data_IF_442516557898
#
_entry.id   IF_442516557898
#
_cell.length_a   1.000
_cell.length_b   1.000
_cell.length_c   1.000
_cell.angle_alpha   90.00
_cell.angle_beta   90.00
_cell.angle_gamma   90.00
#
_symmetry.space_group_name_H-M   'P 1'
#
loop_
_entity.id
_entity.type
_entity.pdbx_description
1 polymer ?
#
# COMPACT_ATOMS: atom_id res chain seq x y z
N UNK A 1 -8.10 -27.83 9.06
CA UNK A 1 -7.41 -26.44 9.07
C UNK A 1 -7.65 -25.99 10.06
N UNK A 2 -8.50 -26.21 11.49
CA UNK A 2 -8.14 -25.94 12.66
C UNK A 2 -6.21 -26.63 13.34
N UNK A 3 -6.20 -27.64 13.26
CA UNK A 3 -4.99 -27.93 13.68
C UNK A 3 -3.64 -27.06 13.55
N UNK A 4 -3.89 -26.48 11.99
CA UNK A 4 -2.63 -26.27 11.70
C UNK A 4 -2.42 -24.46 12.06
N UNK A 5 -3.45 -23.94 12.15
CA UNK A 5 -3.72 -22.36 12.84
C UNK A 5 -3.02 -22.58 14.39
N UNK A 6 -3.91 -23.95 15.21
CA UNK A 6 -3.59 -23.98 16.30
C UNK A 6 -1.98 -24.14 16.85
N UNK A 7 -1.02 -24.94 15.69
CA UNK A 7 0.12 -24.90 15.73
C UNK A 7 0.93 -23.79 15.60
N UNK A 8 0.20 -22.70 14.62
CA UNK A 8 1.18 -21.50 14.35
C UNK A 8 1.20 -20.77 15.79
N UNK A 9 -0.18 -20.65 15.93
CA UNK A 9 -0.64 -20.17 17.42
C UNK A 9 0.04 -20.22 18.65
N UNK A 10 0.40 -22.07 18.55
CA UNK A 10 1.05 -22.62 20.00
C UNK A 10 2.69 -22.04 19.50
N UNK A 11 3.17 -21.95 17.91
CA UNK A 11 4.71 -21.70 17.78
C UNK A 11 5.15 -20.13 18.34
N UNK A 12 3.79 -18.89 18.26
CA UNK A 12 4.37 -17.71 18.21
C UNK A 12 4.73 -17.23 19.18
N UNK A 13 4.47 -17.70 20.60
CA UNK A 13 5.63 -17.42 21.82
C UNK A 13 6.97 -17.93 21.70
N UNK A 14 7.41 -19.09 21.36
CA UNK A 14 8.33 -19.22 20.60
C UNK A 14 9.34 -18.71 19.67
N UNK A 15 8.78 -17.85 18.65
CA UNK A 15 9.37 -17.33 17.85
C UNK A 15 9.49 -16.16 18.18
N UNK A 16 9.09 -15.59 19.05
CA UNK A 16 8.86 -14.00 19.63
C UNK A 16 10.02 -13.78 20.67
N UNK A 17 9.94 -15.00 21.44
CA UNK A 17 10.97 -15.35 21.94
C UNK A 17 12.62 -15.52 21.30
N UNK A 18 12.30 -16.22 20.12
CA UNK A 18 13.82 -16.01 19.35
C UNK A 18 14.08 -15.59 19.03
N UNK A 19 12.79 -14.23 18.65
CA UNK A 19 13.32 -12.84 17.80
C UNK A 19 13.70 -11.75 19.25
N UNK A 20 13.25 -12.13 20.37
CA UNK A 20 13.75 -11.36 21.96
C UNK A 20 15.32 -11.54 21.58
N UNK A 21 15.91 -12.89 21.80
CA UNK A 21 17.04 -13.59 21.87
C UNK A 21 17.85 -12.80 20.73
N UNK A 22 17.46 -13.11 19.80
CA UNK A 22 18.46 -12.63 18.41
C UNK A 22 18.81 -10.96 18.42
N UNK A 23 17.86 -10.19 18.97
CA UNK A 23 17.59 -8.80 19.25
C UNK A 23 18.32 -8.19 20.21
N UNK A 24 18.89 -9.28 21.40
CA UNK A 24 19.73 -8.83 22.41
C UNK A 24 21.06 -9.58 22.02
N UNK A 25 21.24 -10.37 21.38
CA UNK A 25 22.60 -11.75 20.73
C UNK A 25 23.20 -11.27 19.82
N UNK A 26 22.74 -10.96 18.62
CA UNK A 26 23.17 -10.17 17.47
C UNK A 26 22.70 -9.06 17.04
N UNK A 27 21.80 -8.18 17.75
CA UNK A 27 21.36 -6.95 17.45
C UNK A 27 20.11 -6.98 16.64
N UNK A 28 19.24 -8.00 16.11
CA UNK A 28 17.80 -7.96 15.54
C UNK A 28 18.09 -8.72 14.23
N UNK A 29 16.91 -8.80 13.79
CA UNK A 29 16.67 -9.64 12.37
C UNK A 29 17.63 -9.06 11.05
N UNK A 30 17.54 -9.84 10.55
CA UNK A 30 18.41 -9.31 9.19
C UNK A 30 16.96 -7.72 8.33
N UNK A 31 16.13 -7.60 9.09
CA UNK A 31 15.23 -6.40 8.43
C UNK A 31 15.97 -5.31 9.13
N UNK A 32 16.90 -4.27 8.15
CA UNK A 32 17.84 -3.71 8.38
C UNK A 32 16.83 -2.16 9.11
N UNK A 33 15.73 -2.23 8.61
CA UNK A 33 14.97 -0.71 9.22
C UNK A 33 14.85 -0.75 10.47
N UNK A 34 13.90 -2.09 10.54
CA UNK A 34 13.49 -2.37 11.91
C UNK A 34 14.76 -3.01 12.78
N UNK A 35 15.82 -3.46 12.66
CA UNK A 35 16.71 -3.98 13.56
C UNK A 35 17.03 -3.64 14.70
N UNK A 36 16.95 -1.78 15.06
CA UNK A 36 17.25 -1.19 16.20
C UNK A 36 16.09 -1.12 16.95
N UNK A 37 14.92 -1.79 16.75
CA UNK A 37 13.93 -1.69 17.22
C UNK A 37 12.96 -2.69 17.71
N UNK A 38 13.30 -3.19 19.05
CA UNK A 38 12.82 -4.70 19.60
C UNK A 38 11.23 -4.77 19.46
N UNK A 39 10.23 -3.81 19.61
CA UNK A 39 9.02 -3.31 19.24
C UNK A 39 9.27 -3.44 17.89
N UNK A 40 9.53 -3.13 16.98
CA UNK A 40 9.01 -3.01 15.39
C UNK A 40 9.10 -4.33 14.71
N UNK A 41 10.56 -5.11 15.39
CA UNK A 41 10.76 -6.80 15.57
C UNK A 41 9.74 -7.72 15.43
N UNK A 42 9.06 -7.32 16.97
CA UNK A 42 7.70 -8.06 17.14
C UNK A 42 6.66 -7.78 16.98
N UNK A 43 6.02 -6.60 15.96
CA UNK A 43 5.35 -6.29 15.56
C UNK A 43 5.61 -7.43 14.10
N UNK A 44 6.38 -7.02 13.33
CA UNK A 44 6.66 -7.71 12.12
C UNK A 44 6.87 -9.27 12.50
N UNK A 45 7.06 -10.03 13.73
CA UNK A 45 7.03 -11.40 13.69
C UNK A 45 5.47 -11.62 14.23
N UNK A 46 4.88 -11.22 14.65
CA UNK A 46 3.26 -10.76 15.24
C UNK A 46 2.66 -10.72 13.59
N UNK A 47 2.79 -9.78 12.91
CA UNK A 47 2.18 -9.82 11.44
C UNK A 47 2.39 -11.09 10.79
N UNK A 48 3.57 -11.43 10.24
CA UNK A 48 4.15 -12.79 9.79
C UNK A 48 3.58 -13.88 10.35
N UNK A 49 3.23 -14.10 10.94
CA UNK A 49 2.83 -15.31 11.65
C UNK A 49 1.07 -15.28 11.71
N UNK A 50 0.50 -13.84 12.07
CA UNK A 50 -0.87 -13.64 11.54
C UNK A 50 -1.01 -14.06 10.08
N UNK A 51 -0.62 -13.70 9.11
CA UNK A 51 -0.38 -13.95 7.52
C UNK A 51 -0.16 -15.64 7.24
N UNK A 52 0.66 -16.32 8.62
CA UNK A 52 0.19 -17.54 8.06
C UNK A 52 -0.63 -18.53 8.21
N UNK A 53 -2.25 -17.80 9.28
CA UNK A 53 -2.96 -18.49 9.11
C UNK A 53 -3.82 -18.45 8.27
N UNK A 54 -4.31 -19.38 7.96
CA UNK A 54 -5.65 -19.87 6.97
C UNK A 54 -6.72 -18.51 7.31
N UNK A 55 -7.28 -18.12 5.87
CA UNK A 55 -8.27 -16.89 6.04
C UNK A 55 -9.31 -17.43 6.36
N UNK A 56 -10.00 -18.26 6.63
CA UNK A 56 -11.31 -18.76 7.45
C UNK A 56 -10.91 -18.74 8.68
N UNK A 57 -9.90 -19.04 9.43
CA UNK A 57 -9.31 -19.05 10.85
C UNK A 57 -8.95 -17.70 11.39
N UNK A 58 -8.63 -17.04 10.49
CA UNK A 58 -7.92 -15.63 10.38
C UNK A 58 -8.82 -14.85 11.37
N UNK A 59 -9.89 -15.07 10.82
CA UNK A 59 -11.83 -14.12 11.63
C UNK A 59 -11.32 -13.82 13.06
N UNK A 60 -10.54 -15.38 14.01
CA UNK A 60 -10.31 -14.97 14.87
C UNK A 60 -9.20 -14.26 15.75
N UNK A 61 -8.23 -14.15 14.74
CA UNK A 61 -7.15 -13.38 14.92
C UNK A 61 -7.19 -11.99 15.06
N UNK A 62 -6.48 -11.30 15.94
CA UNK A 62 -6.50 -9.98 16.37
C UNK A 62 -5.84 -8.98 14.70
N UNK A 63 -5.27 -9.24 13.85
CA UNK A 63 -5.20 -8.90 12.81
C UNK A 63 -6.24 -8.44 11.16
N UNK A 64 -6.82 -9.66 11.99
CA UNK A 64 -8.45 -9.81 10.41
C UNK A 64 -9.33 -9.14 11.00
N UNK A 65 -9.49 -8.79 12.56
CA UNK A 65 -10.70 -8.10 12.63
C UNK A 65 -11.40 -6.58 12.38
N UNK A 66 -12.22 -6.02 12.33
CA UNK A 66 -12.80 -5.37 12.11
C UNK A 66 -11.89 -3.93 13.04
N UNK A 67 -11.99 -4.75 14.32
CA UNK A 67 -11.39 -3.52 15.30
C UNK A 67 -10.01 -3.61 15.13
N UNK A 68 -9.02 -3.95 14.48
CA UNK A 68 -7.39 -4.05 14.45
C UNK A 68 -7.29 -2.67 12.63
N UNK A 69 -8.46 -2.91 12.11
CA UNK A 69 -8.15 -2.22 10.85
C UNK A 69 -8.51 -0.61 11.23
N UNK A 70 -9.94 -0.54 12.29
CA UNK A 70 -9.78 0.71 12.95
C UNK A 70 -9.24 1.27 13.77
N UNK A 71 -8.45 0.44 14.52
CA UNK A 71 -7.30 0.71 15.40
C UNK A 71 -5.82 1.15 15.04
N UNK A 72 -5.58 0.61 13.62
CA UNK A 72 -4.47 0.77 12.83
C UNK A 72 -4.41 1.77 11.63
N UNK A 73 -5.19 0.94 11.24
CA UNK A 73 -5.46 1.77 9.41
C UNK A 73 -5.82 3.36 9.33
N UNK A 74 -6.87 3.28 10.19
CA UNK A 74 -7.66 5.13 10.56
C UNK A 74 -6.67 5.63 10.68
N UNK A 75 -6.24 5.67 12.15
CA UNK A 75 -5.33 6.87 12.70
C UNK A 75 -4.19 7.07 11.66
N UNK A 76 -3.62 5.95 10.72
CA UNK A 76 -2.77 6.44 9.48
C UNK A 76 -3.16 7.34 8.80
N UNK A 77 -4.63 7.23 8.15
CA UNK A 77 -5.01 8.12 7.26
C UNK A 77 -5.64 9.18 7.96
N UNK A 78 -6.22 9.72 9.53
CA UNK A 78 -6.43 10.11 10.46
C UNK A 78 -4.96 11.46 10.04
N UNK A 79 -4.28 11.18 10.98
CA UNK A 79 -2.84 11.36 10.63
C UNK A 79 -2.28 11.96 9.10
N UNK A 80 -2.31 11.57 8.53
CA UNK A 80 -2.54 12.37 6.86
C UNK A 80 -3.35 13.80 7.19
N UNK A 81 -4.33 13.08 7.07
CA UNK A 81 -5.87 14.69 7.22
C UNK A 81 -5.27 15.52 7.44
N UNK A 82 -4.84 14.96 8.75
CA UNK A 82 -4.30 16.47 9.90
C UNK A 82 -3.46 16.98 10.13
N UNK A 83 -2.21 16.38 8.91
CA UNK A 83 -1.30 17.05 8.56
C UNK A 83 -1.24 17.93 7.14
N UNK A 84 -2.42 17.98 6.45
CA UNK A 84 -2.80 18.52 5.40
C UNK A 84 -2.53 20.39 5.53
N UNK A 85 -2.42 21.01 5.03
CA UNK A 85 -2.86 22.64 5.23
C UNK A 85 -3.77 22.80 5.65
N UNK A 86 -4.07 23.81 5.88
CA UNK A 86 -6.15 23.87 6.55
C UNK A 86 -6.48 24.06 5.18
N UNK A 87 -6.47 25.28 4.24
CA UNK A 87 -7.15 25.18 2.74
C UNK A 87 -7.41 24.03 1.89
N UNK A 88 -6.58 22.88 2.02
CA UNK A 88 -6.68 21.36 1.61
C UNK A 88 -7.66 20.75 2.88
N UNK A 89 -7.18 20.58 3.79
CA UNK A 89 -7.86 19.96 4.78
C UNK A 89 -9.32 20.41 4.77
N UNK A 90 -9.75 21.34 4.42
CA UNK A 90 -11.23 22.04 4.29
C UNK A 90 -11.77 21.64 3.38
N UNK A 91 -11.46 21.42 2.10
CA UNK A 91 -11.58 20.86 0.78
C UNK A 91 -11.78 19.44 0.78
N UNK A 92 -11.00 18.31 1.57
CA UNK A 92 -11.19 17.27 1.41
C UNK A 92 -12.14 16.16 1.91
N UNK A 93 -12.90 15.55 1.83
CA UNK A 93 -13.67 14.12 2.25
C UNK A 93 -12.97 12.80 2.40
N UNK A 94 -13.12 12.59 3.39
CA UNK A 94 -12.55 10.80 2.93
C UNK A 94 -14.18 9.81 3.32
N UNK A 95 -14.44 8.98 2.73
CA UNK A 95 -14.72 8.37 2.49
C UNK A 95 -14.49 6.64 2.69
N UNK A 96 -15.14 5.90 3.66
CA UNK A 96 -13.80 4.84 4.10
C UNK A 96 -15.58 3.52 3.50
N UNK A 97 -14.92 3.08 2.19
CA UNK A 97 -15.56 1.58 1.97
C UNK A 97 -16.43 0.33 2.69
N UNK A 98 -17.15 0.26 2.58
CA UNK A 98 -17.10 -1.26 3.27
C UNK A 98 -17.94 -2.16 2.68
N UNK A 99 -16.84 -3.00 1.90
CA UNK A 99 -16.78 -3.72 0.46
C UNK A 99 -18.35 -4.60 0.62
N UNK A 100 -18.11 -5.22 1.89
CA UNK A 100 -19.55 -6.00 2.04
C UNK A 100 -21.04 -5.13 2.09
N UNK A 101 -21.20 -3.91 2.34
CA UNK A 101 -22.35 -3.04 2.11
C UNK A 101 -22.75 -2.34 0.85
N UNK A 102 -21.92 -2.25 -0.08
CA UNK A 102 -21.53 -1.95 -0.99
C UNK A 102 -22.54 -2.34 -2.19
N UNK A 103 -23.29 -3.38 -2.15
CA UNK A 103 -23.69 -3.81 -3.15
C UNK A 103 -24.91 -2.88 -3.83
N UNK A 104 -25.54 -1.87 -3.11
CA UNK A 104 -26.12 -0.69 -4.29
C UNK A 104 -25.35 0.50 -4.67
N UNK A 105 -23.71 0.46 -4.57
CA UNK A 105 -22.93 1.89 -4.51
C UNK A 105 -23.10 2.97 -3.62
N UNK A 106 -22.10 4.01 -3.75
CA UNK A 106 -22.34 5.11 -2.87
C UNK A 106 -22.27 5.80 -3.97
N UNK A 107 -23.66 6.98 -4.51
CA UNK A 107 -23.78 7.54 -5.71
C UNK A 107 -23.22 8.79 -5.52
N UNK A 108 -22.03 8.76 -5.34
CA UNK A 108 -21.17 10.26 -5.61
C UNK A 108 -20.96 10.54 -6.89
N UNK A 109 -20.94 10.40 -8.33
CA UNK A 109 -20.80 10.63 -9.29
C UNK A 109 -22.41 11.24 -10.02
N UNK A 110 -23.18 10.40 -9.41
CA UNK A 110 -24.52 10.87 -9.61
C UNK A 110 -25.05 12.21 -8.86
N UNK A 111 -24.35 12.84 -7.57
CA UNK A 111 -24.34 13.88 -6.79
C UNK A 111 -23.85 15.04 -7.72
N UNK A 112 -23.15 14.82 -8.95
CA UNK A 112 -22.92 15.55 -9.21
C UNK A 112 -21.31 15.70 -8.82
N UNK A 113 -20.41 15.02 -8.25
CA UNK A 113 -18.82 14.35 -7.54
C UNK A 113 -18.21 14.56 -9.24
N UNK A 114 -17.26 15.39 -9.32
CA UNK A 114 -16.26 14.80 -10.40
C UNK A 114 -14.65 14.77 -9.83
N UNK A 115 -14.30 15.75 -8.93
CA UNK A 115 -13.31 15.60 -8.32
C UNK A 115 -12.91 14.40 -6.99
N UNK A 116 -12.63 13.68 -7.80
CA UNK A 116 -12.39 12.53 -7.02
C UNK A 116 -11.09 11.53 -6.93
N UNK A 117 -10.58 11.28 -5.75
CA UNK A 117 -9.62 10.18 -5.54
C UNK A 117 -9.80 9.41 -4.86
N UNK A 118 -9.19 7.98 -5.67
CA UNK A 118 -9.33 7.19 -5.73
C UNK A 118 -8.19 6.35 -4.74
N UNK A 119 -8.23 5.53 -3.74
CA UNK A 119 -7.07 5.03 -2.82
C UNK A 119 -7.41 3.73 -2.35
N UNK A 120 -5.99 2.91 -2.50
CA UNK A 120 -5.97 1.46 -1.69
C UNK A 120 -4.73 1.24 -1.26
N UNK A 121 -4.80 0.62 -0.25
CA UNK A 121 -3.75 -0.51 0.54
C UNK A 121 -3.95 -1.68 -0.44
N UNK A 122 -2.69 -2.52 -0.68
CA UNK A 122 -2.51 -3.99 -1.12
C UNK A 122 -3.72 -4.49 -1.98
N UNK A 123 -5.04 -5.39 -1.36
CA UNK A 123 -6.41 -5.60 -2.24
C UNK A 123 -7.17 -4.60 -2.59
N UNK A 124 -7.10 -3.50 -1.17
CA UNK A 124 -7.89 -2.27 -1.80
C UNK A 124 -7.43 -1.58 -3.23
N UNK A 125 -6.06 -1.66 -3.44
CA UNK A 125 -5.05 -1.13 -4.20
C UNK A 125 -4.97 -2.34 -5.09
N UNK A 126 -5.33 -3.00 -5.50
CA UNK A 126 -5.86 -4.11 -6.36
C UNK A 126 -7.19 -3.47 -7.18
N UNK A 127 -8.14 -3.38 -6.00
CA UNK A 127 -9.51 -3.29 -6.09
C UNK A 127 -9.78 -1.70 -7.29
N UNK A 128 -8.94 -0.37 -6.28
CA UNK A 128 -8.69 0.62 -7.03
C UNK A 128 -8.48 0.13 -8.67
N UNK A 129 -7.29 -0.41 -8.76
CA UNK A 129 -6.67 -0.50 -10.30
C UNK A 129 -7.89 -1.24 -10.90
N UNK A 130 -8.15 -2.31 -10.38
CA UNK A 130 -9.81 -3.20 -11.49
C UNK A 130 -10.53 -2.22 -11.43
N UNK A 131 -10.92 -1.27 -10.81
CA UNK A 131 -11.98 -0.51 -10.96
C UNK A 131 -12.27 0.73 -11.96
N UNK A 132 -10.63 0.96 -12.31
CA UNK A 132 -10.48 1.58 -13.48
C UNK A 132 -10.69 1.20 -15.06
N UNK A 133 -10.15 0.00 -14.67
CA UNK A 133 -10.06 -0.85 -16.14
C UNK A 133 -11.68 -1.56 -15.96
N UNK A 134 -12.81 -1.40 -15.17
CA UNK A 134 -14.01 -2.16 -14.96
C UNK A 134 -15.04 -0.37 -15.89
N UNK A 135 -14.57 0.14 -15.22
CA UNK A 135 -15.23 2.17 -15.63
C UNK A 135 -14.80 1.73 -17.02
N UNK A 136 -13.92 1.50 -18.07
CA UNK A 136 -13.43 1.47 -19.46
C UNK A 136 -14.43 0.63 -19.90
N UNK A 137 -14.88 -0.44 -19.41
CA UNK A 137 -15.65 -1.42 -19.98
C UNK A 137 -17.23 -1.14 -20.30
N UNK A 138 -17.48 0.09 -19.52
CA UNK A 138 -19.30 0.65 -19.21
C UNK A 138 -19.09 1.02 -20.72
N UNK A 139 -20.55 1.12 -21.35
CA UNK A 139 -21.06 1.49 -22.77
C UNK A 139 -21.08 2.86 -22.09
N UNK A 140 -21.69 3.72 -21.19
CA UNK A 140 -21.59 4.71 -20.97
C UNK A 140 -20.70 5.67 -20.58
N UNK A 141 -20.87 7.21 -20.81
CA UNK A 141 -19.61 8.36 -20.12
C UNK A 141 -19.36 8.42 -18.89
N UNK A 142 -18.16 7.73 -18.85
CA UNK A 142 -17.60 7.53 -17.26
C UNK A 142 -16.60 8.62 -16.66
N UNK A 143 -17.18 9.01 -15.04
CA UNK A 143 -16.33 10.28 -14.68
C UNK A 143 -14.94 9.22 -13.65
N UNK A 144 -13.45 9.13 -14.18
CA UNK A 144 -12.54 8.90 -13.93
C UNK A 144 -11.76 9.55 -12.58
N UNK A 145 -11.83 8.86 -11.63
CA UNK A 145 -11.09 9.44 -10.66
C UNK A 145 -9.72 10.38 -11.16
N UNK A 146 -9.37 12.03 -10.41
CA UNK A 146 -8.43 12.75 -10.77
C UNK A 146 -7.14 12.30 -10.54
N UNK A 147 -7.13 11.35 -8.64
CA UNK A 147 -5.95 10.71 -8.70
C UNK A 147 -6.44 9.37 -7.98
N UNK A 148 -4.96 8.73 -7.89
CA UNK A 148 -5.48 7.51 -7.94
C UNK A 148 -3.95 7.54 -6.66
N UNK A 149 -4.21 6.75 -5.10
CA UNK A 149 -3.00 6.81 -4.32
C UNK A 149 -2.94 5.13 -4.08
N UNK A 150 -1.84 4.19 -4.36
CA UNK A 150 -1.54 3.16 -4.06
C UNK A 150 -0.52 3.19 -3.18
N UNK A 151 -0.93 1.85 -2.26
CA UNK A 151 0.45 1.87 -1.13
C UNK A 151 0.06 0.20 -1.30
N UNK A 152 1.32 -0.23 -1.31
CA UNK A 152 1.44 -1.85 -2.06
C UNK A 152 0.73 -2.41 -2.31
N UNK A 153 0.72 -1.90 -3.80
CA UNK A 153 -1.29 -2.95 -4.50
C UNK A 153 -0.55 -4.17 -4.89
N UNK A 154 -1.56 -4.96 -4.51
CA UNK A 154 -1.77 -6.19 -4.72
C UNK A 154 -2.20 -6.68 -6.48
N UNK A 155 -1.19 -6.35 -7.47
CA UNK A 155 -1.60 -6.54 -8.71
C UNK A 155 -2.05 -7.87 -9.54
N UNK A 156 -1.48 -8.99 -9.32
CA UNK A 156 -1.18 -10.24 -9.69
C UNK A 156 -2.18 -11.07 -8.52
N UNK A 157 -3.41 -11.71 -9.13
CA UNK A 157 -3.48 -12.50 -8.72
C UNK A 157 -3.61 -14.21 -8.47
N UNK A 158 -2.46 -14.21 -9.09
CA UNK A 158 -1.97 -15.91 -9.21
C UNK A 158 -0.70 -15.89 -9.18
N UNK A 159 0.51 -16.67 -8.82
CA UNK A 159 1.74 -16.48 -8.39
C UNK A 159 2.34 -17.37 -10.20
N UNK A 160 3.51 -16.76 -10.27
CA UNK A 160 4.46 -17.43 -11.15
C UNK A 160 4.93 -18.54 -10.38
N UNK A 161 5.18 -19.38 -10.47
CA UNK A 161 6.48 -20.62 -10.26
C UNK A 161 7.70 -20.05 -9.84
N UNK A 162 8.05 -18.55 -10.04
CA UNK A 162 8.93 -18.12 -9.61
C UNK A 162 9.23 -17.29 -8.49
N UNK A 163 8.21 -16.99 -7.75
CA UNK A 163 7.73 -15.67 -6.86
C UNK A 163 8.29 -15.84 -5.65
N UNK A 164 9.11 -14.37 -5.13
CA UNK A 164 10.31 -14.93 -4.26
C UNK A 164 10.13 -14.43 -2.96
N UNK A 165 10.35 -15.28 -1.68
CA UNK A 165 9.84 -15.27 -0.19
C UNK A 165 10.52 -13.86 0.63
N UNK A 166 9.89 -12.47 0.19
CA UNK A 166 10.72 -11.44 0.80
C UNK A 166 10.47 -10.97 1.98
N UNK A 167 9.36 -10.84 2.41
CA UNK A 167 8.53 -10.63 3.44
C UNK A 167 7.18 -11.38 4.63
N UNK A 168 6.69 -10.49 5.35
CA UNK A 168 5.62 -11.35 5.89
C UNK A 168 4.45 -11.98 5.18
N UNK A 169 4.20 -11.38 3.97
CA UNK A 169 3.40 -11.94 2.92
C UNK A 169 4.00 -12.82 1.99
N UNK A 170 2.88 -14.32 2.30
CA UNK A 170 3.13 -15.43 1.22
C UNK A 170 2.46 -15.57 0.28
N UNK A 171 2.67 -14.77 -0.93
CA UNK A 171 1.86 -15.17 -2.37
C UNK A 171 0.76 -16.35 -2.47
N UNK A 172 1.91 -17.46 -2.77
CA UNK A 172 1.27 -18.42 -2.96
C UNK A 172 0.06 -19.36 -1.69
N UNK A 173 0.35 -18.25 -0.90
CA UNK A 173 -1.18 -18.70 0.06
C UNK A 173 -2.45 -18.18 -0.01
N UNK A 174 -2.74 -16.86 -0.71
CA UNK A 174 -3.39 -16.02 -0.91
C UNK A 174 -4.26 -16.43 -2.37
N UNK A 175 -3.61 -17.66 -3.05
CA UNK A 175 -3.53 -17.88 -4.55
C UNK A 175 -5.06 -19.27 -4.94
N UNK A 176 -5.19 -20.34 -3.89
CA UNK A 176 -6.47 -20.93 -3.27
C UNK A 176 -7.50 -20.65 -3.22
N UNK A 177 -7.84 -18.84 -2.47
CA UNK A 177 -8.94 -18.34 -2.38
C UNK A 177 -9.61 -17.98 -3.84
N UNK A 178 -9.00 -17.87 -4.95
CA UNK A 178 -9.85 -17.30 -6.14
C UNK A 178 -9.99 -18.24 -6.76
N UNK A 179 -11.39 -18.49 -7.35
CA UNK A 179 -12.47 -18.91 -8.36
C UNK A 179 -12.26 -18.24 -9.08
N UNK A 180 -10.90 -17.47 -9.95
CA UNK A 180 -10.93 -16.42 -10.39
C UNK A 180 -11.64 -16.35 -11.68
N UNK A 181 -12.91 -16.93 -12.29
CA UNK A 181 -13.59 -16.74 -13.56
C UNK A 181 -14.77 -15.52 -12.91
N UNK A 182 -14.95 -15.07 -12.26
CA UNK A 182 -15.75 -13.95 -11.77
C UNK A 182 -14.98 -12.40 -11.97
N UNK A 183 -13.58 -12.43 -11.94
CA UNK A 183 -13.07 -11.00 -11.99
C UNK A 183 -12.84 -10.29 -13.35
N UNK A 184 -13.30 -8.87 -13.68
CA UNK A 184 -13.26 -8.99 -15.24
C UNK A 184 -11.21 -8.49 -14.32
N UNK A 185 -10.14 -8.93 -15.41
CA UNK A 185 -9.37 -8.93 -16.30
C UNK A 185 -8.19 -8.84 -14.93
N UNK A 186 -7.58 -9.20 -14.02
CA UNK A 186 -6.97 -9.05 -13.03
C UNK A 186 -5.31 -8.32 -13.20
N UNK A 187 -5.43 -7.00 -13.19
CA UNK A 187 -4.13 -6.22 -13.60
C UNK A 187 -2.54 -6.91 -13.27
N UNK A 188 -2.47 -7.20 -15.05
CA UNK A 188 -1.06 -7.81 -15.05
C UNK A 188 -1.48 -9.38 -15.10
N UNK A 189 -2.21 -10.14 -15.17
CA UNK A 189 -2.86 -10.99 -15.65
C UNK A 189 -2.28 -11.78 -17.24
N UNK A 190 -2.84 -10.86 -17.78
CA UNK A 190 -2.59 -10.85 -19.48
C UNK A 190 -1.18 -11.22 -19.79
N UNK A 191 -0.83 -12.02 -20.97
CA UNK A 191 0.20 -12.45 -21.51
C UNK A 191 0.18 -12.52 -22.87
N UNK A 192 1.07 -11.59 -24.17
CA UNK A 192 1.83 -10.66 -23.28
C UNK A 192 1.06 -9.40 -22.62
N UNK A 193 1.68 -9.17 -21.63
CA UNK A 193 1.33 -7.49 -20.45
C UNK A 193 1.72 -6.63 -22.41
N UNK A 194 0.67 -5.81 -22.21
CA UNK A 194 0.70 -4.57 -23.05
C UNK A 194 0.93 -2.66 -22.65
N UNK A 195 1.03 -2.23 -23.11
CA UNK A 195 0.80 -0.69 -22.96
C UNK A 195 -0.43 -0.46 -22.96
N UNK A 196 -1.11 -0.77 -24.51
CA UNK A 196 -2.10 -0.44 -24.69
C UNK A 196 -3.48 -0.91 -23.93
N UNK A 197 -3.87 -1.82 -22.86
CA UNK A 197 -4.15 -2.01 -22.06
C UNK A 197 -3.94 -0.97 -21.05
N UNK A 198 -3.67 0.33 -20.96
CA UNK A 198 -3.91 1.26 -20.35
C UNK A 198 -4.17 2.49 -20.57
N UNK A 199 -3.70 3.39 -21.92
CA UNK A 199 -3.24 4.09 -22.64
C UNK A 199 -4.71 4.88 -22.87
N UNK A 200 -5.52 4.24 -22.71
CA UNK A 200 -7.22 4.79 -23.02
C UNK A 200 -7.85 5.45 -21.67
N UNK A 201 -7.12 4.55 -21.00
CA UNK A 201 -7.80 5.21 -19.33
C UNK A 201 -6.51 6.40 -18.77
N UNK A 202 -7.47 7.52 -18.50
CA UNK A 202 -6.60 8.49 -18.26
C UNK A 202 -6.42 9.18 -17.58
N UNK A 203 -6.00 8.15 -16.46
CA UNK A 203 -5.60 8.20 -14.63
C UNK A 203 -3.94 7.73 -14.84
N UNK A 204 -3.66 7.31 -16.53
CA UNK A 204 -2.49 6.40 -16.38
C UNK A 204 -1.89 7.25 -17.71
N UNK A 205 -2.78 8.30 -19.06
CA UNK A 205 -2.36 8.46 -20.27
C UNK A 205 -2.66 10.25 -19.98
N UNK A 206 -3.46 10.56 -19.10
CA UNK A 206 -3.41 12.16 -18.89
C UNK A 206 -2.45 12.95 -17.97
N UNK A 207 -2.01 13.94 -18.37
CA UNK A 207 -1.37 15.02 -17.46
C UNK A 207 -2.01 15.66 -16.37
N UNK A 208 -3.44 15.75 -16.61
CA UNK A 208 -4.59 16.22 -15.32
C UNK A 208 -4.68 15.20 -14.84
N UNK A 209 -4.03 14.11 -14.55
CA UNK A 209 -4.09 12.85 -13.47
C UNK A 209 -2.88 12.46 -13.07
N UNK A 210 -3.23 12.53 -11.58
CA UNK A 210 -2.05 11.97 -10.55
C UNK A 210 -2.41 11.20 -10.15
N UNK A 211 -0.87 9.98 -9.85
CA UNK A 211 -1.02 8.95 -9.39
C UNK A 211 0.37 8.89 -8.64
N UNK A 212 0.18 8.31 -7.02
CA UNK A 212 1.49 8.32 -6.06
C UNK A 212 0.93 6.46 -5.86
N UNK A 213 2.21 6.13 -6.07
CA UNK A 213 2.43 5.03 -5.54
C UNK A 213 3.23 4.29 -4.41
N UNK A 214 3.70 3.95 -3.40
CA UNK A 214 4.49 3.73 -2.72
C UNK A 214 4.49 1.76 -2.26
N UNK A 215 5.66 1.58 -2.57
CA UNK A 215 5.61 0.16 -2.17
C UNK A 215 7.45 -0.18 -0.89
N UNK A 216 6.92 -1.38 -0.25
CA UNK A 216 8.44 -2.10 -0.05
C UNK A 216 9.72 -2.32 -1.01
N UNK A 217 10.89 -2.10 -0.53
CA UNK A 217 12.12 -2.82 -0.95
C UNK A 217 12.03 -4.20 -0.73
N UNK A 218 11.37 -4.80 0.92
CA UNK A 218 11.68 -6.00 1.53
C UNK A 218 10.09 -6.72 1.36
N UNK A 219 9.45 -6.14 -0.08
CA UNK A 219 7.63 -7.04 -0.07
C UNK A 219 8.06 -7.72 -0.62
N UNK A 220 6.98 -9.01 -0.93
CA UNK A 220 6.40 -10.30 -1.56
C UNK A 220 6.04 -9.63 -2.74
N UNK A 221 5.17 -8.56 -2.86
CA UNK A 221 4.55 -7.58 -4.66
C UNK A 221 5.16 -6.80 -4.74
N UNK A 222 6.38 -6.82 -4.88
CA UNK A 222 7.76 -5.55 -5.01
C UNK A 222 7.21 -5.89 -6.62
N UNK A 223 7.97 -7.00 -7.33
CA UNK A 223 8.23 -7.32 -8.58
C UNK A 223 7.44 -7.31 -9.59
N UNK A 224 6.20 -7.64 -9.23
CA UNK A 224 5.07 -7.58 -9.59
C UNK A 224 4.47 -6.44 -9.76
N UNK A 225 4.58 -5.23 -8.29
CA UNK A 225 4.33 -3.93 -9.09
C UNK A 225 5.01 -3.26 -9.87
N UNK A 226 6.22 -3.12 -10.35
CA UNK A 226 6.95 -2.74 -10.61
C UNK A 226 7.00 -3.33 -12.43
N UNK A 227 6.44 -4.48 -12.46
CA UNK A 227 6.14 -4.90 -13.45
C UNK A 227 4.74 -4.24 -14.55
N UNK A 228 4.06 -4.24 -13.43
CA UNK A 228 2.74 -3.18 -13.94
C UNK A 228 2.67 -2.31 -14.09
N UNK A 229 3.58 -1.69 -13.15
CA UNK A 229 4.01 -0.23 -13.15
C UNK A 229 4.39 0.42 -14.27
N UNK A 230 5.74 -0.93 -15.15
CA UNK A 230 6.47 -0.35 -16.31
C UNK A 230 5.49 -0.72 -17.52
N UNK A 231 4.20 -1.08 -17.55
CA UNK A 231 3.30 -1.09 -18.96
C UNK A 231 2.56 0.12 -18.06
N UNK A 232 1.64 0.25 -17.08
CA UNK A 232 0.83 1.13 -16.61
C UNK A 232 1.25 2.75 -16.59
N UNK A 233 2.63 2.65 -16.03
CA UNK A 233 2.93 4.07 -15.50
C UNK A 233 4.00 4.30 -16.37
N UNK A 234 4.70 3.85 -17.00
CA UNK A 234 6.25 3.79 -18.01
C UNK A 234 6.94 4.06 -16.61
N UNK A 235 7.02 3.41 -15.87
CA UNK A 235 8.18 3.33 -14.46
C UNK A 235 9.20 2.35 -15.32
N UNK A 236 10.35 3.02 -15.44
CA UNK A 236 12.08 2.43 -16.24
C UNK A 236 12.32 1.10 -15.18
N UNK A 237 11.85 0.90 -13.99
CA UNK A 237 12.34 0.16 -13.24
C UNK A 237 12.77 -1.31 -13.00
N UNK A 238 11.55 -1.75 -13.45
CA UNK A 238 11.18 -3.28 -13.43
C UNK A 238 12.79 -3.76 -14.28
N UNK A 239 13.44 -3.40 -15.15
CA UNK A 239 14.50 -4.16 -15.95
C UNK A 239 15.84 -3.88 -15.12
N UNK A 240 15.74 -2.50 -14.25
CA UNK A 240 17.22 -1.85 -13.92
C UNK A 240 17.27 -2.20 -12.25
N UNK A 241 16.18 -2.35 -11.45
CA UNK A 241 15.92 -2.33 -10.28
C UNK A 241 15.90 -3.85 -9.60
N UNK A 242 17.24 -4.25 -9.31
CA UNK A 242 16.91 -5.64 -8.82
C UNK A 242 16.99 -6.05 -6.91
N UNK A 243 16.57 -6.88 -6.44
CA UNK A 243 16.09 -7.15 -5.18
C UNK A 243 17.58 -7.08 -4.58
N UNK A 244 18.16 -6.71 -3.84
CA UNK A 244 19.23 -6.67 -2.55
C UNK A 244 20.66 -6.09 -3.12
N UNK A 245 20.13 -5.22 -4.13
CA UNK A 245 21.30 -4.60 -4.94
C UNK A 245 21.08 -3.25 -4.42
N UNK A 246 20.29 -1.98 -4.49
CA UNK A 246 20.28 -1.04 -4.23
C UNK A 246 20.55 -0.69 -2.85
N UNK A 247 20.78 -1.30 -1.72
CA UNK A 247 20.91 -0.59 -0.44
C UNK A 247 22.65 -0.58 -0.23
N UNK A 248 23.56 -0.54 -1.05
CA UNK A 248 24.91 -0.45 -1.31
C UNK A 248 25.12 0.89 -1.53
N UNK A 249 24.25 1.38 -2.27
CA UNK A 249 24.59 2.97 -2.69
C UNK A 249 22.89 3.31 -2.93
N UNK A 250 22.45 4.49 -1.98
CA UNK A 250 21.58 4.84 -1.81
C UNK A 250 21.23 6.01 -3.04
N UNK A 251 21.45 5.87 -4.43
CA UNK A 251 20.57 6.33 -5.05
C UNK A 251 19.53 6.29 -5.59
N UNK A 252 19.03 7.84 -5.16
CA UNK A 252 17.78 8.27 -5.12
C UNK A 252 16.53 7.72 -5.96
N UNK A 253 17.69 8.18 -7.29
CA UNK A 253 16.89 7.63 -8.52
C UNK A 253 16.10 6.00 -8.93
N UNK A 254 16.67 5.18 -8.19
CA UNK A 254 16.19 3.90 -7.75
C UNK A 254 15.33 3.82 -7.16
N UNK A 255 15.49 4.75 -5.88
CA UNK A 255 13.96 4.61 -5.15
C UNK A 255 12.81 5.59 -5.08
N UNK A 256 12.98 6.74 -5.95
CA UNK A 256 12.11 7.65 -5.88
C UNK A 256 12.42 8.19 -7.46
N UNK A 257 10.81 8.52 -7.84
CA UNK A 257 10.84 8.84 -9.05
C UNK A 257 9.07 9.96 -9.28
N UNK A 258 9.91 11.15 -9.59
CA UNK A 258 8.53 12.33 -9.76
C UNK A 258 8.46 12.44 -11.19
N UNK A 259 7.78 12.42 -11.90
CA UNK A 259 7.01 12.93 -12.96
C UNK A 259 6.23 13.81 -13.34
N UNK A 260 6.40 15.03 -13.82
CA UNK A 260 5.38 16.58 -13.83
C UNK A 260 4.61 16.53 -15.25
N UNK A 261 3.71 16.58 -15.65
CA UNK A 261 3.47 17.40 -17.32
C UNK A 261 3.60 17.05 -18.12
N UNK A 262 4.05 15.87 -18.58
CA UNK A 262 4.38 14.86 -19.80
C UNK A 262 3.87 14.70 -20.65
N UNK A 263 3.64 14.87 -21.87
CA UNK A 263 2.45 14.47 -22.57
C UNK A 263 2.46 12.67 -22.84
N UNK A 264 1.19 12.08 -22.99
CA UNK A 264 0.69 11.38 -23.09
C UNK A 264 0.86 10.54 -21.79
N UNK A 265 1.72 11.09 -20.45
CA UNK A 265 1.27 10.37 -19.22
C UNK A 265 0.83 10.90 -18.30
N UNK A 266 0.48 10.05 -17.13
CA UNK A 266 -0.03 11.00 -15.56
C UNK A 266 1.01 11.57 -15.37
N UNK A 267 0.69 12.41 -14.31
CA UNK A 267 1.68 13.04 -13.53
C UNK A 267 1.79 11.77 -12.51
N UNK A 268 3.18 11.34 -11.95
CA UNK A 268 3.48 10.07 -11.34
C UNK A 268 4.32 10.37 -9.95
N UNK A 269 4.71 10.60 -8.75
CA UNK A 269 5.46 10.48 -7.40
C UNK A 269 5.35 9.03 -7.28
N UNK A 270 5.95 8.05 -7.26
CA UNK A 270 6.33 6.80 -6.79
C UNK A 270 7.91 6.85 -5.93
N UNK A 271 7.47 5.66 -5.08
CA UNK A 271 8.60 6.27 -4.17
C UNK A 271 8.50 4.23 -3.58
N UNK A 272 9.79 3.76 -3.13
CA UNK A 272 10.00 2.03 -3.09
C UNK A 272 10.88 2.83 -1.51
N UNK A 273 10.44 2.33 -0.14
CA UNK A 273 11.15 2.19 0.91
C UNK A 273 11.87 1.34 1.25
N UNK A 274 13.11 1.86 1.52
CA UNK A 274 14.44 1.18 1.41
C UNK A 274 13.96 0.43 2.89
N UNK A 275 14.20 -1.03 2.78
CA UNK A 275 14.04 -2.43 3.14
C UNK A 275 12.30 -2.11 4.27
N UNK A 276 11.70 -1.60 3.45
CA UNK A 276 10.08 -1.75 3.96
C UNK A 276 9.64 -2.69 3.55
N UNK A 277 8.91 -3.14 4.27
CA UNK A 277 7.61 -4.05 4.21
C UNK A 277 6.65 -3.68 3.56
N UNK A 278 5.77 -4.96 2.86
CA UNK A 278 4.67 -4.68 1.90
C UNK A 278 3.30 -3.70 3.70
N UNK A 279 2.94 -2.67 3.14
CA UNK A 279 1.82 -1.89 3.48
C UNK A 279 2.61 -0.95 5.38
N UNK A 280 4.12 -1.01 5.30
CA UNK A 280 4.72 -0.46 6.21
C UNK A 280 4.06 1.19 6.69
N UNK A 281 4.35 1.80 5.85
CA UNK A 281 3.61 2.95 6.02
C UNK A 281 1.97 2.84 6.88
N UNK A 282 1.45 1.89 6.93
CA UNK A 282 -0.06 1.58 7.82
C UNK A 282 0.26 1.44 9.32
N UNK A 283 1.33 0.33 9.10
CA UNK A 283 1.81 -0.53 10.41
C UNK A 283 2.81 0.07 11.45
N UNK A 284 3.50 0.84 10.93
CA UNK A 284 4.66 1.07 11.23
C UNK A 284 5.03 2.60 11.88
N UNK A 285 4.16 3.07 10.86
CA UNK A 285 4.35 4.98 11.36
C UNK A 285 3.06 5.57 11.84
N UNK A 286 2.34 4.00 12.51
CA UNK A 286 0.81 4.68 13.75
C UNK A 286 1.21 5.49 14.40
N UNK A 287 2.88 5.42 14.74
CA UNK A 287 2.66 6.49 16.19
C UNK A 287 3.01 7.84 16.21
N UNK A 288 2.91 7.75 14.74
CA UNK A 288 2.94 9.70 14.33
C UNK A 288 1.74 10.35 14.78
N UNK A 289 0.46 9.49 15.09
CA UNK A 289 -0.86 9.90 15.51
C UNK A 289 -0.75 10.40 17.04
N UNK A 290 0.30 9.92 18.15
CA UNK A 290 0.10 10.26 19.26
C UNK A 290 1.10 11.61 19.44
N UNK A 291 2.27 11.74 18.50
CA UNK A 291 3.09 13.32 17.96
C UNK A 291 1.64 14.23 18.48
N UNK A 292 0.72 13.66 16.74
CA UNK A 292 -0.19 14.86 16.59
C UNK A 292 -1.43 15.29 17.39
N UNK A 293 -1.80 14.20 18.37
CA UNK A 293 -2.91 14.41 19.66
C UNK A 293 -2.90 15.11 20.47
N UNK A 294 -1.02 14.94 20.70
CA UNK A 294 -0.10 15.65 21.53
C UNK A 294 0.16 17.37 21.23
N UNK A 295 0.07 17.33 19.89
CA UNK A 295 0.29 19.00 19.64
C UNK A 295 -0.86 19.41 19.31
N UNK A 296 -2.23 19.11 18.96
CA UNK A 296 -3.46 19.35 19.19
C UNK A 296 -3.72 19.48 20.21
N UNK A 297 -3.69 18.95 21.43
CA UNK A 297 -4.56 18.91 22.82
C UNK A 297 -3.25 20.07 23.41
N UNK A 298 -2.44 20.84 23.03
CA UNK A 298 -1.82 22.04 23.15
C UNK A 298 -2.20 23.29 22.63
N UNK A 299 -3.42 23.14 21.85
CA UNK A 299 -3.73 24.38 20.86
C UNK A 299 -2.82 24.61 19.73
N UNK A 300 -2.09 23.36 19.15
CA UNK A 300 -1.29 24.15 18.05
C UNK A 300 -1.70 23.67 17.24
N UNK A 301 -1.21 23.85 15.93
CA UNK A 301 -1.65 22.92 14.36
C UNK A 301 -0.36 22.15 14.27
N UNK A 302 -0.62 21.34 13.81
CA UNK A 302 0.55 19.76 13.54
C UNK A 302 1.35 20.33 12.29
N UNK A 303 2.62 20.75 12.14
CA UNK A 303 3.57 21.26 10.83
C UNK A 303 4.01 19.92 10.36
N UNK A 304 3.96 19.56 9.13
CA UNK A 304 5.17 18.59 8.62
C UNK A 304 6.30 18.91 8.28
N UNK A 305 7.32 19.82 8.59
CA UNK A 305 8.58 20.48 8.90
C UNK A 305 9.18 19.80 9.99
N UNK A 306 8.11 19.24 11.05
CA UNK A 306 8.78 18.73 12.51
C UNK A 306 8.89 17.17 12.42
N UNK A 307 8.47 17.01 11.11
CA UNK A 307 8.36 15.26 11.05
C UNK A 307 9.46 14.49 10.26
N UNK A 308 10.54 13.68 10.40
CA UNK A 308 11.62 13.37 9.66
C UNK A 308 11.43 12.68 9.05
N UNK A 309 11.43 12.60 7.26
CA UNK A 309 11.19 12.12 6.40
C UNK A 309 11.78 10.76 6.08
N UNK A 310 12.81 10.11 7.24
CA UNK A 310 13.21 9.05 7.24
C UNK A 310 12.35 8.09 8.16
N UNK A 311 12.23 8.63 9.09
CA UNK A 311 11.22 7.89 9.96
C UNK A 311 9.51 7.43 9.99
N UNK A 312 9.21 8.54 9.15
CA UNK A 312 7.78 8.80 8.53
C UNK A 312 8.13 8.69 6.99
N UNK A 313 8.30 8.09 6.15
CA UNK A 313 8.73 7.81 5.28
C UNK A 313 7.72 7.81 4.25
N UNK A 314 6.36 7.10 4.33
CA UNK A 314 5.18 6.69 3.34
C UNK A 314 4.28 7.96 3.86
N UNK A 315 3.71 8.23 5.24
CA UNK A 315 2.92 9.22 5.85
C UNK A 315 3.69 10.92 5.38
N UNK A 316 4.65 10.92 5.03
CA UNK A 316 5.47 12.22 5.18
C UNK A 316 5.04 12.46 3.43
N UNK A 317 5.57 11.74 2.48
CA UNK A 317 5.37 11.83 1.11
C UNK A 317 4.04 11.66 0.49
N UNK A 318 2.91 10.82 1.31
CA UNK A 318 1.55 10.71 1.26
C UNK A 318 0.93 12.01 1.37
N UNK A 319 1.43 12.75 2.64
CA UNK A 319 1.21 14.33 2.63
C UNK A 319 1.32 14.89 1.12
N UNK A 320 2.63 15.40 0.85
CA UNK A 320 3.51 16.06 0.48
C UNK A 320 2.85 16.11 -0.98
N UNK A 321 2.59 14.98 -1.90
CA UNK A 321 1.75 14.33 -2.65
C UNK A 321 0.24 15.39 -2.69
N UNK A 322 -0.31 15.10 -1.42
CA UNK A 322 -1.70 15.33 -1.53
C UNK A 322 -1.35 17.11 -1.37
N UNK A 323 -1.02 17.84 -0.82
CA UNK A 323 -0.63 18.91 -0.24
C UNK A 323 -0.01 19.82 -1.90
N UNK A 324 0.63 19.20 -2.71
CA UNK A 324 1.27 19.53 -4.01
C UNK A 324 -0.16 19.36 -5.07
N UNK A 325 -0.98 18.48 -5.03
CA UNK A 325 -2.27 18.05 -5.96
C UNK A 325 -3.91 18.78 -6.01
N UNK A 326 -4.27 18.66 -4.65
CA UNK A 326 -5.38 19.54 -3.67
C UNK A 326 -5.21 21.02 -3.69
#
# INVERSE_FOLDING_TARGET
MFLRTMLVMLRLPLDLLVVILQYYIFGGLRYHKYKKSLRNLLKLGLYRTSLEVDLMDGKWLFPYTNRFLLEKIIPSFISVYRLLDNDKQQRLSILLLDYKLVLNGYPLVSKGNDNLILMGDSAGGHLSISYTQFLRTLAEPVVYPKKMILISPWVKLSPLSEDLHYDWIHYSRFCSVLNLKRFVCPPGVKKPPTRHDWTCIPLYSDKNYDVFLILGEDESFRDDVLQWAKYALHLPWYESVNYGKLHKFFDSKNYELIRKNEPGKANLSVFIEPHGVHDSMLYFEDVIGGSIGRTLKRGKMPNLKVYDRRTYFGIVRHMEFLNSTL
#
